data_IF_390330555402
#
_entry.id   IF_390330555402
#
_cell.length_a   1.000
_cell.length_b   1.000
_cell.length_c   1.000
_cell.angle_alpha   90.00
_cell.angle_beta   90.00
_cell.angle_gamma   90.00
#
_symmetry.space_group_name_H-M   'P 1'
#
loop_
_entity.id
_entity.type
_entity.pdbx_description
1 polymer ?
#
# COMPACT_ATOMS: atom_id res chain seq x y z
N UNK A 1 16.85 -29.19 -12.09
CA UNK A 1 16.29 -28.61 -13.48
C UNK A 1 15.22 -27.87 -12.55
N UNK A 2 15.05 -26.73 -13.62
CA UNK A 2 14.24 -25.61 -13.37
C UNK A 2 12.48 -25.92 -13.37
N UNK A 3 12.13 -25.59 -12.51
CA UNK A 3 10.44 -25.65 -12.11
C UNK A 3 9.65 -24.63 -12.88
N UNK A 4 8.85 -24.13 -13.91
CA UNK A 4 7.47 -23.47 -14.08
C UNK A 4 6.64 -23.10 -13.26
N UNK A 5 6.55 -21.81 -12.46
CA UNK A 5 5.33 -21.86 -11.69
C UNK A 5 4.76 -20.64 -12.44
N UNK A 6 3.45 -21.39 -12.51
CA UNK A 6 1.99 -20.49 -12.60
C UNK A 6 1.39 -19.78 -12.00
N UNK A 7 1.16 -18.28 -11.76
CA UNK A 7 0.76 -17.88 -10.50
C UNK A 7 -0.68 -17.49 -10.82
N UNK A 8 -2.09 -17.01 -10.40
CA UNK A 8 -2.91 -16.86 -10.67
C UNK A 8 -3.45 -16.60 -9.41
N UNK A 9 -3.81 -14.85 -9.82
CA UNK A 9 -4.40 -14.37 -8.88
C UNK A 9 -5.49 -13.35 -9.36
N UNK A 10 -6.86 -14.01 -8.70
CA UNK A 10 -8.10 -12.50 -9.05
C UNK A 10 -8.07 -11.91 -8.27
N UNK A 11 -7.84 -10.62 -8.11
CA UNK A 11 -7.85 -9.43 -7.23
C UNK A 11 -9.00 -8.46 -7.95
N UNK A 12 -10.17 -8.64 -7.35
CA UNK A 12 -11.37 -7.76 -7.55
C UNK A 12 -11.84 -8.22 -9.31
N UNK A 13 -12.01 -7.49 -10.19
CA UNK A 13 -12.20 -7.17 -11.05
C UNK A 13 -11.11 -7.48 -12.12
N UNK A 14 -9.96 -7.83 -11.63
CA UNK A 14 -8.27 -7.70 -12.43
C UNK A 14 -8.14 -9.31 -12.25
N UNK A 15 -7.57 -10.26 -13.12
CA UNK A 15 -7.08 -11.63 -13.42
C UNK A 15 -5.61 -11.07 -13.43
N UNK A 16 -4.55 -11.24 -11.95
CA UNK A 16 -3.10 -11.19 -12.28
C UNK A 16 -2.48 -12.50 -12.78
N UNK A 17 -1.99 -12.39 -14.11
CA UNK A 17 -1.27 -14.00 -14.54
C UNK A 17 0.28 -14.00 -14.21
N UNK A 18 1.06 -14.59 -13.52
CA UNK A 18 3.08 -14.38 -13.48
C UNK A 18 3.05 -15.73 -14.02
N UNK A 19 3.89 -15.67 -15.22
CA UNK A 19 4.35 -16.81 -15.46
C UNK A 19 6.07 -16.98 -14.90
N UNK A 20 6.35 -17.78 -14.03
CA UNK A 20 7.90 -17.44 -13.79
C UNK A 20 8.70 -18.93 -13.34
N UNK A 21 10.48 -18.79 -13.83
CA UNK A 21 11.41 -20.10 -13.59
C UNK A 21 11.77 -20.03 -12.21
N UNK A 22 11.32 -20.97 -11.44
CA UNK A 22 12.48 -21.22 -10.33
C UNK A 22 13.73 -21.88 -10.23
N UNK A 23 14.71 -20.99 -9.67
CA UNK A 23 15.63 -22.18 -9.50
C UNK A 23 15.51 -22.94 -8.02
N UNK A 24 15.74 -24.33 -8.43
CA UNK A 24 15.50 -25.46 -6.67
C UNK A 24 16.13 -24.22 -5.68
N UNK A 25 15.64 -23.78 -4.86
CA UNK A 25 16.48 -23.10 -3.56
C UNK A 25 16.82 -24.12 -2.87
N UNK A 26 17.96 -24.04 -2.45
CA UNK A 26 18.20 -25.26 -1.25
C UNK A 26 17.15 -24.90 0.35
N UNK A 27 17.19 -25.44 0.91
CA UNK A 27 16.24 -25.28 2.48
C UNK A 27 17.40 -24.97 3.15
N UNK A 28 17.85 -24.14 2.85
CA UNK A 28 18.49 -23.22 3.78
C UNK A 28 17.75 -22.25 4.92
N UNK A 29 17.98 -22.61 6.21
CA UNK A 29 17.47 -22.05 7.26
C UNK A 29 17.94 -20.50 7.05
N UNK A 30 16.99 -19.33 7.67
CA UNK A 30 16.97 -18.03 7.55
C UNK A 30 18.01 -17.69 8.84
N UNK A 31 19.12 -17.55 8.56
CA UNK A 31 20.20 -16.88 9.74
C UNK A 31 19.87 -15.17 9.57
N UNK A 32 20.29 -14.83 10.62
CA UNK A 32 20.25 -13.44 11.34
C UNK A 32 20.68 -12.53 9.85
N UNK A 33 20.68 -11.45 9.41
CA UNK A 33 21.04 -10.60 8.28
C UNK A 33 22.06 -9.79 8.99
N UNK A 34 23.18 -9.96 8.77
CA UNK A 34 24.25 -9.22 8.70
C UNK A 34 24.33 -7.96 7.53
N UNK A 35 24.04 -8.50 6.41
CA UNK A 35 25.06 -7.69 5.28
C UNK A 35 23.42 -6.61 4.32
N UNK A 36 23.64 -5.99 4.18
CA UNK A 36 22.96 -5.11 3.30
C UNK A 36 21.97 -5.57 2.37
N UNK A 37 20.70 -5.75 1.94
CA UNK A 37 20.00 -6.41 1.11
C UNK A 37 20.65 -5.75 -0.29
N UNK A 38 21.55 -7.25 -1.62
CA UNK A 38 21.96 -6.56 -2.54
C UNK A 38 20.38 -5.32 -3.70
N UNK A 39 21.24 -4.79 -4.47
CA UNK A 39 20.89 -4.32 -5.05
C UNK A 39 19.22 -4.70 -5.99
N UNK A 40 19.91 -5.52 -7.19
CA UNK A 40 18.89 -6.57 -7.79
C UNK A 40 18.05 -7.41 -6.60
N UNK A 41 18.29 -7.98 -5.61
CA UNK A 41 17.22 -8.36 -4.47
C UNK A 41 16.16 -6.90 -4.27
N UNK A 42 16.71 -5.80 -3.82
CA UNK A 42 15.94 -4.82 -3.54
C UNK A 42 15.06 -4.81 -4.51
N UNK A 43 15.45 -4.44 -5.56
CA UNK A 43 14.83 -4.14 -6.93
C UNK A 43 13.76 -4.92 -7.23
N UNK A 44 13.69 -6.44 -6.90
CA UNK A 44 12.60 -7.46 -6.70
C UNK A 44 11.28 -7.16 -5.87
N UNK A 45 12.46 -7.19 -4.13
CA UNK A 45 11.16 -7.08 -3.61
C UNK A 45 10.22 -5.54 -3.51
N UNK A 46 10.96 -4.52 -3.92
CA UNK A 46 9.68 -3.18 -4.65
C UNK A 46 8.84 -3.95 -5.48
N UNK A 47 9.30 -4.50 -6.46
CA UNK A 47 8.21 -5.00 -7.24
C UNK A 47 7.39 -5.47 -7.27
N UNK A 48 7.59 -6.43 -6.33
CA UNK A 48 6.94 -7.68 -5.09
C UNK A 48 5.77 -6.83 -4.57
N UNK A 49 6.41 -5.59 -3.70
CA UNK A 49 5.01 -5.05 -2.81
C UNK A 49 4.33 -3.53 -3.36
N UNK A 50 4.86 -3.45 -4.23
CA UNK A 50 3.96 -2.69 -5.63
C UNK A 50 2.70 -3.63 -6.28
N UNK A 51 2.90 -4.93 -6.66
CA UNK A 51 2.20 -6.08 -7.16
C UNK A 51 1.03 -6.25 -6.24
N UNK A 52 1.81 -6.98 -4.72
CA UNK A 52 0.92 -6.60 -3.29
C UNK A 52 -0.46 -5.72 -3.59
N UNK A 53 0.63 -4.48 -3.22
CA UNK A 53 -0.21 -3.20 -3.01
C UNK A 53 -1.56 -3.41 -3.89
N UNK A 54 -0.96 -3.27 -5.29
CA UNK A 54 -2.39 -3.49 -6.63
C UNK A 54 -3.02 -4.27 -6.37
N UNK A 55 -2.90 -5.66 -6.23
CA UNK A 55 -3.86 -6.41 -5.90
C UNK A 55 -4.47 -5.98 -4.14
N UNK A 56 -4.00 -5.19 -3.54
CA UNK A 56 -5.09 -4.90 -1.96
C UNK A 56 -5.73 -4.07 -2.91
N UNK A 57 -5.26 -2.92 -3.15
CA UNK A 57 -6.42 -1.80 -4.21
C UNK A 57 -7.61 -2.72 -4.66
N UNK A 58 -7.35 -3.36 -5.40
CA UNK A 58 -8.09 -3.91 -6.78
C UNK A 58 -9.10 -4.81 -6.00
N UNK A 59 -8.86 -5.30 -4.78
CA UNK A 59 -9.59 -6.21 -4.03
C UNK A 59 -10.40 -5.41 -3.43
N UNK A 60 -10.60 -4.20 -2.47
CA UNK A 60 -10.90 -3.61 -1.44
C UNK A 60 -11.05 -2.28 -2.04
N UNK A 61 -11.24 -1.65 -3.26
CA UNK A 61 -11.94 -0.49 -3.52
C UNK A 61 -12.22 -0.34 -5.01
N UNK A 62 -13.37 0.18 -5.38
CA UNK A 62 -13.68 0.31 -6.86
C UNK A 62 -13.80 1.57 -7.61
N UNK A 63 -14.60 1.77 -8.29
CA UNK A 63 -15.02 2.66 -9.05
C UNK A 63 -15.97 4.23 -8.19
N UNK A 64 -15.49 4.63 -8.22
CA UNK A 64 -16.12 6.17 -6.76
C UNK A 64 -15.31 6.43 -5.69
N UNK A 65 -14.40 5.23 -5.03
CA UNK A 65 -13.89 5.36 -4.46
C UNK A 65 -13.17 6.89 -4.19
N UNK A 66 -12.84 7.41 -3.10
CA UNK A 66 -11.72 8.13 -3.61
C UNK A 66 -10.24 8.14 -3.12
N UNK A 67 -9.38 8.85 -3.87
CA UNK A 67 -7.93 9.07 -3.91
C UNK A 67 -7.97 10.66 -3.65
N UNK A 68 -7.24 10.49 -2.40
CA UNK A 68 -6.86 11.78 -1.92
C UNK A 68 -5.39 12.34 -1.67
N UNK A 69 -5.17 13.71 -1.77
CA UNK A 69 -3.42 13.74 -1.36
C UNK A 69 -3.72 14.74 -0.24
N UNK A 70 -2.92 14.52 1.03
CA UNK A 70 -3.06 15.35 1.62
C UNK A 70 -1.83 16.43 1.71
N UNK A 71 -1.77 17.70 1.63
CA UNK A 71 -0.54 18.28 1.26
C UNK A 71 -0.55 19.42 2.54
N UNK A 72 0.45 20.08 3.21
CA UNK A 72 0.65 20.90 4.18
C UNK A 72 1.20 21.95 3.47
N UNK A 73 0.87 23.44 4.44
CA UNK A 73 0.62 24.90 3.72
C UNK A 73 2.16 24.85 4.28
N UNK A 74 2.36 24.16 5.19
CA UNK A 74 4.31 24.68 5.70
C UNK A 74 4.77 23.38 6.00
N UNK A 75 6.16 23.84 6.12
CA UNK A 75 7.18 22.70 6.16
C UNK A 75 6.75 22.31 7.65
N UNK A 76 6.25 20.58 8.00
CA UNK A 76 6.25 20.00 8.91
C UNK A 76 7.59 19.04 9.18
N UNK A 77 7.96 18.83 10.31
CA UNK A 77 8.54 17.71 11.16
C UNK A 77 7.56 16.08 10.53
N UNK A 78 8.46 15.35 10.16
CA UNK A 78 7.87 13.77 10.30
C UNK A 78 6.72 13.49 11.47
N UNK A 79 6.69 13.91 12.33
CA UNK A 79 6.16 13.43 13.80
C UNK A 79 4.98 13.82 13.47
N UNK A 80 5.25 15.77 13.53
CA UNK A 80 4.52 16.27 13.16
C UNK A 80 2.76 15.52 12.09
N UNK A 81 3.67 15.53 10.71
CA UNK A 81 2.41 14.42 9.81
C UNK A 81 2.28 13.56 9.81
N UNK A 82 2.61 13.11 10.96
CA UNK A 82 1.99 11.66 11.40
C UNK A 82 0.78 11.85 12.56
N UNK A 83 1.25 12.74 13.44
CA UNK A 83 0.24 13.24 13.85
C UNK A 83 -1.26 13.96 13.67
N UNK A 84 -0.63 14.88 12.45
CA UNK A 84 -1.73 15.19 11.49
C UNK A 84 -2.92 14.50 11.00
N UNK A 85 -2.14 13.49 10.18
CA UNK A 85 -2.40 12.28 9.67
C UNK A 85 -3.43 11.22 10.39
N UNK A 86 -2.87 11.01 11.68
CA UNK A 86 -3.45 10.33 12.64
C UNK A 86 -5.21 11.20 12.89
N UNK A 87 -5.24 12.43 13.24
CA UNK A 87 -6.53 13.11 13.47
C UNK A 87 -6.99 13.41 12.33
N UNK A 88 -6.35 13.25 11.00
CA UNK A 88 -7.69 13.21 10.24
C UNK A 88 -8.33 11.88 9.70
N UNK A 89 -7.29 10.50 9.92
CA UNK A 89 -8.06 9.65 9.70
C UNK A 89 -9.39 9.33 10.82
N UNK A 90 -8.85 9.56 12.26
CA UNK A 90 -9.86 9.65 13.49
C UNK A 90 -11.40 10.21 13.10
N UNK A 91 -11.30 11.41 12.49
CA UNK A 91 -12.04 12.76 11.76
C UNK A 91 -13.44 12.10 10.84
N UNK A 92 -12.61 10.88 9.91
CA UNK A 92 -12.81 10.44 8.69
C UNK A 92 -13.74 9.21 9.83
N UNK A 93 -12.70 8.09 10.44
CA UNK A 93 -13.82 6.75 11.63
C UNK A 93 -15.47 7.56 11.92
N UNK A 94 -15.16 8.67 12.28
CA UNK A 94 -16.02 9.29 13.16
C UNK A 94 -17.63 9.74 12.12
N UNK A 95 -17.12 10.43 10.87
CA UNK A 95 -17.59 10.87 9.64
C UNK A 95 -18.69 9.16 9.08
N UNK A 96 -17.68 8.21 8.89
CA UNK A 96 -18.10 7.27 8.31
C UNK A 96 -19.66 6.50 9.42
N UNK A 97 -19.15 6.45 10.53
CA UNK A 97 -19.53 5.74 11.71
C UNK A 97 -20.95 7.07 11.50
N UNK A 98 -21.02 8.11 11.74
CA UNK A 98 -22.35 8.76 11.78
C UNK A 98 -23.43 7.91 10.94
N UNK A 99 -22.66 7.67 9.53
CA UNK A 99 -23.23 6.86 8.45
C UNK A 99 -23.94 5.48 8.28
N UNK A 100 -23.46 5.16 9.62
CA UNK A 100 -23.21 3.24 9.86
C UNK A 100 -22.49 2.78 8.72
N UNK A 101 -21.14 3.16 8.10
CA UNK A 101 -20.37 3.00 7.38
C UNK A 101 -19.30 2.51 7.69
N UNK A 102 -18.65 1.55 7.96
CA UNK A 102 -17.21 0.73 7.91
C UNK A 102 -15.84 1.80 7.36
N UNK A 103 -14.98 1.98 7.52
CA UNK A 103 -13.84 2.82 7.12
C UNK A 103 -12.75 2.06 6.56
N UNK A 104 -12.52 1.81 5.52
CA UNK A 104 -11.25 1.47 5.22
C UNK A 104 -10.70 2.51 4.46
N UNK A 105 -9.45 1.94 4.66
CA UNK A 105 -8.63 3.32 3.47
C UNK A 105 -6.86 2.30 3.95
N UNK A 106 -6.59 2.81 2.75
CA UNK A 106 -4.74 2.63 2.59
C UNK A 106 -4.11 4.13 2.62
N UNK A 107 -3.10 4.03 3.49
CA UNK A 107 -2.55 5.70 3.11
C UNK A 107 -0.49 5.42 3.04
N UNK A 108 -0.46 6.33 2.86
CA UNK A 108 1.05 5.86 2.45
C UNK A 108 1.66 7.49 2.34
N UNK A 109 2.99 7.51 3.05
CA UNK A 109 3.36 9.28 3.49
C UNK A 109 4.93 9.01 2.17
N UNK A 110 4.80 10.14 1.40
CA UNK A 110 5.91 10.96 0.79
C UNK A 110 6.47 11.74 1.52
N UNK A 111 8.53 11.37 1.93
CA UNK A 111 9.37 12.28 2.46
C UNK A 111 10.41 12.71 1.24
N UNK A 112 10.26 12.17 0.15
CA UNK A 112 11.58 12.57 -0.70
C UNK A 112 11.46 14.04 -1.33
N UNK A 113 10.29 14.80 -1.18
CA UNK A 113 10.59 16.10 -0.86
C UNK A 113 10.62 17.06 -0.19
N UNK A 114 10.79 18.65 -0.24
CA UNK A 114 11.13 19.12 1.00
C UNK A 114 9.39 19.42 2.10
N UNK A 115 8.81 19.04 1.07
CA UNK A 115 6.90 19.02 1.64
C UNK A 115 6.59 17.23 1.74
N UNK A 116 6.06 16.88 3.07
CA UNK A 116 5.57 15.75 3.36
C UNK A 116 4.10 15.77 2.54
N UNK A 117 3.75 14.57 1.84
CA UNK A 117 2.78 14.21 1.29
C UNK A 117 2.29 13.32 2.05
N UNK A 118 0.64 13.02 2.42
CA UNK A 118 0.27 11.78 2.44
C UNK A 118 -1.19 11.42 0.99
N UNK A 119 -0.74 10.23 0.43
CA UNK A 119 -1.69 9.82 -0.16
C UNK A 119 -2.30 8.51 0.38
N UNK A 120 -4.00 8.68 0.03
CA UNK A 120 -5.20 7.96 0.78
C UNK A 120 -5.40 7.48 -0.35
N UNK A 121 -6.15 6.35 0.29
CA UNK A 121 -7.00 5.36 -1.10
C UNK A 121 -8.00 5.36 -0.16
N UNK A 122 -9.24 5.18 -0.12
CA UNK A 122 -10.18 5.72 1.34
C UNK A 122 -12.01 5.06 0.39
N UNK A 123 -12.65 4.00 0.56
CA UNK A 123 -13.96 3.95 0.16
C UNK A 123 -14.95 5.04 0.16
N UNK A 124 -15.79 4.85 -0.49
CA UNK A 124 -16.70 6.40 -0.68
C UNK A 124 -17.62 6.25 0.70
N UNK A 125 -17.80 7.70 0.92
CA UNK A 125 -18.88 8.17 1.79
C UNK A 125 -19.96 9.23 0.70
N UNK A 126 -21.25 9.37 1.04
CA UNK A 126 -22.06 10.53 0.86
C UNK A 126 -22.34 11.43 1.58
N UNK A 127 -21.82 12.63 0.83
CA UNK A 127 -22.03 13.97 1.93
C UNK A 127 -21.12 14.77 1.61
N UNK A 128 -21.45 15.79 1.86
CA UNK A 128 -20.10 17.11 2.20
C UNK A 128 -19.27 16.63 3.43
N UNK A 129 -18.25 16.39 3.11
CA UNK A 129 -17.32 16.47 4.63
C UNK A 129 -16.72 18.15 4.67
#
# INVERSE_FOLDING_TARGET
MSKVIREICAAGAVIDVAIRMTLRASKGCRKEKKNKTNEAVQKYNDRLSVKTLARLLNMNFFPGDFHTTLTYAEIMSVEEAKHQLSLFIDRMRREYAKQGKEFYYVAVTEYKNKRIHHHIVMNYIDGSI
#
